data_IF_365548039724
#
_entry.id   IF_365548039724
#
_cell.length_a   1.000
_cell.length_b   1.000
_cell.length_c   1.000
_cell.angle_alpha   90.00
_cell.angle_beta   90.00
_cell.angle_gamma   90.00
#
_symmetry.space_group_name_H-M   'P 1'
#
loop_
_entity.id
_entity.type
_entity.pdbx_description
1 polymer ?
2 non-polymer ?
3 non-polymer ?
4 non-polymer ?
5 non-polymer ?
6 non-polymer ?
7 water ?
#
# COMPACT_ATOMS: atom_id res chain seq x y z
N UNK A 3 9.55 1.12 -29.83
CA UNK A 3 8.79 2.29 -29.40
C UNK A 3 7.32 1.95 -29.22
N UNK A 4 6.98 0.67 -29.48
CA UNK A 4 5.61 0.15 -29.38
C UNK A 4 5.74 -1.29 -28.90
N UNK A 5 6.06 -1.44 -27.62
CA UNK A 5 6.54 -2.71 -27.07
C UNK A 5 5.41 -3.71 -26.84
N UNK A 6 5.73 -4.98 -27.02
CA UNK A 6 4.79 -6.09 -26.92
C UNK A 6 5.03 -6.88 -25.64
N UNK A 7 3.94 -7.24 -24.98
CA UNK A 7 3.96 -8.13 -23.81
C UNK A 7 3.08 -9.33 -24.12
N UNK A 8 3.57 -10.51 -23.79
CA UNK A 8 2.88 -11.75 -24.12
C UNK A 8 2.46 -12.46 -22.85
N UNK A 9 1.32 -13.14 -22.91
CA UNK A 9 0.95 -14.12 -21.89
C UNK A 9 1.23 -15.50 -22.47
N UNK A 10 2.09 -16.28 -21.80
CA UNK A 10 2.48 -17.60 -22.27
C UNK A 10 1.55 -18.70 -21.81
N UNK A 11 0.38 -18.36 -21.28
CA UNK A 11 -0.63 -19.35 -21.02
C UNK A 11 -1.83 -19.22 -21.95
N UNK A 12 -2.05 -18.01 -22.48
CA UNK A 12 -3.16 -17.74 -23.39
C UNK A 12 -2.73 -17.36 -24.80
N UNK A 13 -1.44 -17.13 -25.04
CA UNK A 13 -0.91 -16.63 -26.32
C UNK A 13 -1.44 -15.24 -26.65
N UNK A 14 -1.90 -14.49 -25.65
CA UNK A 14 -2.44 -13.15 -25.84
C UNK A 14 -1.29 -12.15 -25.81
N UNK A 15 -1.28 -11.24 -26.78
CA UNK A 15 -0.26 -10.21 -26.88
C UNK A 15 -0.92 -8.85 -26.79
N UNK A 16 -0.41 -8.01 -25.89
CA UNK A 16 -0.83 -6.62 -25.75
C UNK A 16 0.32 -5.70 -26.13
N UNK A 17 -0.02 -4.54 -26.68
CA UNK A 17 0.95 -3.55 -27.12
C UNK A 17 0.95 -2.36 -26.17
N UNK A 18 2.14 -1.99 -25.70
CA UNK A 18 2.30 -0.93 -24.72
C UNK A 18 2.90 0.27 -25.40
N UNK A 19 2.14 1.37 -25.43
CA UNK A 19 2.65 2.68 -25.79
C UNK A 19 2.65 3.64 -24.61
N UNK A 20 1.98 3.26 -23.52
CA UNK A 20 1.91 4.11 -22.34
C UNK A 20 3.28 4.34 -21.72
N UNK A 21 4.20 3.38 -21.89
CA UNK A 21 5.53 3.56 -21.32
C UNK A 21 6.24 4.76 -21.92
N UNK A 22 5.78 5.26 -23.08
CA UNK A 22 6.35 6.48 -23.63
C UNK A 22 6.05 7.68 -22.75
N UNK A 23 4.90 7.71 -22.08
CA UNK A 23 4.62 8.79 -21.15
C UNK A 23 5.38 8.65 -19.84
N UNK A 24 6.24 7.63 -19.71
CA UNK A 24 6.98 7.42 -18.48
C UNK A 24 7.99 8.54 -18.25
N UNK A 25 8.10 8.95 -17.00
CA UNK A 25 8.93 10.08 -16.62
C UNK A 25 10.10 9.64 -15.76
N UNK A 26 9.85 9.11 -14.56
CA UNK A 26 10.92 8.72 -13.67
C UNK A 26 11.67 7.50 -14.22
N UNK A 27 12.77 7.15 -13.55
CA UNK A 27 13.65 6.09 -13.99
C UNK A 27 13.48 4.86 -13.09
N UNK A 28 13.88 3.71 -13.64
CA UNK A 28 13.54 2.41 -13.05
C UNK A 28 14.62 1.85 -12.13
N UNK A 29 15.85 2.32 -12.23
CA UNK A 29 16.97 1.66 -11.62
C UNK A 29 17.67 0.71 -12.56
N UNK A 30 16.96 0.19 -13.55
CA UNK A 30 17.60 -0.66 -14.54
C UNK A 30 18.40 0.18 -15.55
N UNK A 31 19.39 -0.46 -16.16
CA UNK A 31 20.08 0.16 -17.28
C UNK A 31 20.06 -0.80 -18.47
N UNK A 32 20.75 -0.43 -19.55
CA UNK A 32 20.91 -1.37 -20.65
C UNK A 32 21.72 -2.59 -20.25
N UNK A 33 22.52 -2.52 -19.19
CA UNK A 33 23.42 -3.60 -18.84
C UNK A 33 23.09 -4.28 -17.51
N UNK A 34 22.11 -3.78 -16.77
CA UNK A 34 21.78 -4.40 -15.50
C UNK A 34 20.30 -4.21 -15.23
N UNK A 35 19.65 -5.30 -14.86
CA UNK A 35 18.24 -5.26 -14.49
C UNK A 35 18.18 -5.32 -12.98
N UNK A 36 17.46 -4.36 -12.40
CA UNK A 36 17.31 -4.25 -10.96
C UNK A 36 15.90 -4.56 -10.53
N UNK A 37 15.16 -5.31 -11.35
CA UNK A 37 13.76 -5.58 -11.07
C UNK A 37 13.48 -6.32 -9.77
N UNK A 38 14.50 -6.90 -9.12
CA UNK A 38 14.26 -7.53 -7.83
C UNK A 38 14.82 -6.70 -6.66
N UNK A 39 15.39 -5.53 -6.93
CA UNK A 39 15.80 -4.65 -5.85
C UNK A 39 14.56 -4.07 -5.21
N UNK A 40 14.47 -4.17 -3.87
CA UNK A 40 13.22 -3.80 -3.19
C UNK A 40 12.99 -2.29 -3.22
N UNK A 41 14.05 -1.50 -3.05
CA UNK A 41 13.95 -0.04 -3.07
C UNK A 41 14.91 0.49 -4.13
N UNK A 42 14.42 1.03 -5.23
CA UNK A 42 15.35 1.51 -6.27
C UNK A 42 15.54 3.03 -6.26
N UNK A 43 16.79 3.46 -6.34
CA UNK A 43 17.14 4.87 -6.46
C UNK A 43 18.54 5.01 -7.04
N UNK A 52 14.29 19.14 -0.78
CA UNK A 52 13.21 20.09 -1.02
C UNK A 52 13.16 20.45 -2.50
N UNK A 53 11.97 20.78 -3.00
CA UNK A 53 11.77 21.12 -4.40
C UNK A 53 11.97 22.61 -4.65
N UNK A 54 12.04 22.97 -5.93
CA UNK A 54 12.19 24.36 -6.34
C UNK A 54 11.07 24.73 -7.32
N UNK A 55 10.89 26.04 -7.51
CA UNK A 55 9.85 26.51 -8.41
C UNK A 55 10.21 26.25 -9.87
N UNK A 56 11.51 26.28 -10.20
CA UNK A 56 11.95 26.07 -11.57
C UNK A 56 11.63 24.67 -12.07
N UNK A 57 11.49 23.70 -11.18
CA UNK A 57 11.09 22.36 -11.54
C UNK A 57 9.59 22.13 -11.42
N UNK A 58 8.88 23.00 -10.69
CA UNK A 58 7.51 22.70 -10.32
C UNK A 58 6.55 22.86 -11.48
N UNK A 59 6.64 23.96 -12.23
CA UNK A 59 5.63 24.17 -13.27
C UNK A 59 5.64 23.10 -14.36
N UNK A 60 6.78 22.58 -14.82
CA UNK A 60 6.72 21.39 -15.69
C UNK A 60 5.87 20.29 -15.09
N UNK A 61 6.12 19.92 -13.84
CA UNK A 61 5.37 18.84 -13.21
C UNK A 61 3.88 19.20 -13.10
N UNK A 62 3.58 20.44 -12.74
CA UNK A 62 2.19 20.89 -12.66
C UNK A 62 1.53 20.89 -14.04
N UNK A 63 2.24 21.40 -15.06
CA UNK A 63 1.68 21.42 -16.41
C UNK A 63 1.39 20.01 -16.91
N UNK A 64 2.36 19.11 -16.80
CA UNK A 64 2.15 17.72 -17.21
C UNK A 64 0.90 17.15 -16.56
N UNK A 65 0.80 17.29 -15.24
CA UNK A 65 -0.36 16.76 -14.53
C UNK A 65 -1.65 17.46 -14.96
N UNK A 66 -1.62 18.77 -15.09
CA UNK A 66 -2.85 19.45 -15.45
C UNK A 66 -3.26 19.11 -16.88
N UNK A 67 -2.29 18.89 -17.75
CA UNK A 67 -2.61 18.42 -19.10
C UNK A 67 -3.31 17.06 -19.05
N UNK A 68 -2.83 16.15 -18.22
CA UNK A 68 -3.49 14.85 -18.19
C UNK A 68 -4.82 14.94 -17.46
N UNK A 69 -4.92 15.81 -16.45
CA UNK A 69 -6.20 16.00 -15.79
C UNK A 69 -7.25 16.54 -16.76
N UNK A 70 -6.91 17.59 -17.49
CA UNK A 70 -7.89 18.19 -18.39
C UNK A 70 -8.16 17.30 -19.60
N UNK A 71 -7.16 16.52 -20.02
CA UNK A 71 -7.43 15.53 -21.05
C UNK A 71 -8.49 14.54 -20.57
N UNK A 72 -8.38 14.10 -19.31
CA UNK A 72 -9.25 13.06 -18.79
C UNK A 72 -10.70 13.50 -18.64
N UNK A 73 -10.99 14.80 -18.70
CA UNK A 73 -12.37 15.26 -18.59
C UNK A 73 -12.81 15.90 -19.90
N UNK A 74 -12.21 15.47 -21.01
CA UNK A 74 -12.61 15.88 -22.36
C UNK A 74 -12.50 17.39 -22.57
N UNK A 75 -11.59 18.04 -21.85
CA UNK A 75 -11.40 19.48 -21.94
C UNK A 75 -9.92 19.84 -22.03
N UNK A 76 -9.16 19.00 -22.73
CA UNK A 76 -7.75 19.28 -22.97
C UNK A 76 -7.61 20.43 -23.96
N UNK A 77 -6.86 21.46 -23.55
CA UNK A 77 -6.66 22.63 -24.38
C UNK A 77 -7.78 23.63 -24.38
N UNK A 78 -8.83 23.42 -23.59
CA UNK A 78 -9.93 24.37 -23.54
C UNK A 78 -9.52 25.61 -22.77
N UNK A 79 -10.44 26.58 -22.69
CA UNK A 79 -10.16 27.80 -21.96
C UNK A 79 -9.98 27.54 -20.48
N UNK A 80 -10.87 26.72 -19.90
CA UNK A 80 -10.76 26.38 -18.48
C UNK A 80 -9.41 25.74 -18.18
N UNK A 81 -8.91 24.93 -19.12
CA UNK A 81 -7.60 24.34 -18.95
C UNK A 81 -6.51 25.40 -18.95
N UNK A 82 -6.52 26.29 -19.94
CA UNK A 82 -5.47 27.29 -20.05
C UNK A 82 -5.48 28.22 -18.86
N UNK A 83 -6.66 28.68 -18.44
CA UNK A 83 -6.76 29.56 -17.29
C UNK A 83 -6.24 28.89 -16.03
N UNK A 84 -6.57 27.60 -15.84
CA UNK A 84 -6.01 26.87 -14.71
C UNK A 84 -4.49 26.78 -14.82
N UNK A 85 -3.99 26.48 -16.02
CA UNK A 85 -2.55 26.43 -16.26
C UNK A 85 -1.91 27.77 -15.89
N UNK A 86 -2.53 28.87 -16.33
CA UNK A 86 -2.02 30.20 -15.99
C UNK A 86 -2.20 30.51 -14.51
N UNK A 87 -3.34 30.11 -13.95
CA UNK A 87 -3.58 30.31 -12.53
C UNK A 87 -2.52 29.61 -11.69
N UNK A 88 -2.15 28.39 -12.07
CA UNK A 88 -1.15 27.61 -11.32
C UNK A 88 0.24 28.18 -11.55
N UNK A 89 0.54 28.58 -12.79
CA UNK A 89 1.82 29.22 -13.08
C UNK A 89 1.98 30.47 -12.21
N UNK A 90 0.96 31.31 -12.18
CA UNK A 90 1.05 32.53 -11.38
C UNK A 90 1.09 32.21 -9.88
N UNK A 91 0.40 31.16 -9.44
CA UNK A 91 0.47 30.80 -8.03
C UNK A 91 1.85 30.25 -7.67
N UNK A 92 2.46 29.47 -8.56
CA UNK A 92 3.84 29.06 -8.34
C UNK A 92 4.79 30.26 -8.36
N UNK A 93 4.51 31.27 -9.19
CA UNK A 93 5.32 32.48 -9.15
C UNK A 93 5.32 33.08 -7.76
N UNK A 94 4.13 33.24 -7.17
CA UNK A 94 3.99 33.95 -5.90
C UNK A 94 4.59 33.16 -4.75
N UNK A 95 4.13 31.92 -4.54
CA UNK A 95 4.49 31.14 -3.36
C UNK A 95 5.52 30.05 -3.64
N UNK A 96 5.98 29.89 -4.88
CA UNK A 96 6.84 28.77 -5.26
C UNK A 96 6.22 27.42 -4.93
N UNK A 97 4.90 27.37 -4.82
CA UNK A 97 4.13 26.13 -4.75
C UNK A 97 2.73 26.45 -5.25
N UNK A 98 1.82 25.49 -5.14
CA UNK A 98 0.44 25.76 -5.51
C UNK A 98 -0.45 24.75 -4.80
N UNK A 99 -1.75 24.93 -5.00
CA UNK A 99 -2.76 24.11 -4.34
C UNK A 99 -3.63 23.46 -5.40
N UNK A 100 -3.94 22.19 -5.18
CA UNK A 100 -4.79 21.45 -6.09
C UNK A 100 -6.26 21.74 -5.81
N UNK A 101 -7.06 21.76 -6.87
CA UNK A 101 -8.50 21.68 -6.70
C UNK A 101 -8.86 20.36 -6.05
N UNK A 102 -10.00 20.34 -5.36
CA UNK A 102 -10.53 19.08 -4.84
C UNK A 102 -10.64 18.04 -5.94
N UNK A 103 -11.16 18.46 -7.11
CA UNK A 103 -11.24 17.53 -8.24
C UNK A 103 -9.87 17.00 -8.65
N UNK A 104 -8.88 17.88 -8.74
CA UNK A 104 -7.54 17.46 -9.12
C UNK A 104 -6.95 16.53 -8.07
N UNK A 105 -7.19 16.82 -6.79
CA UNK A 105 -6.68 15.96 -5.73
C UNK A 105 -7.24 14.55 -5.84
N UNK A 106 -8.53 14.42 -6.13
CA UNK A 106 -9.16 13.10 -6.23
C UNK A 106 -8.65 12.36 -7.45
N UNK A 107 -8.60 13.06 -8.59
CA UNK A 107 -8.00 12.51 -9.80
C UNK A 107 -6.58 12.01 -9.54
N UNK A 108 -5.73 12.87 -8.98
CA UNK A 108 -4.35 12.49 -8.73
C UNK A 108 -4.23 11.27 -7.84
N UNK A 109 -4.96 11.25 -6.72
CA UNK A 109 -4.86 10.10 -5.83
C UNK A 109 -5.28 8.82 -6.53
N UNK A 110 -6.41 8.86 -7.24
CA UNK A 110 -6.86 7.68 -7.97
C UNK A 110 -5.79 7.21 -8.94
N UNK A 111 -5.13 8.16 -9.61
CA UNK A 111 -4.16 7.77 -10.62
C UNK A 111 -2.81 7.36 -10.02
N UNK A 112 -2.48 7.87 -8.84
CA UNK A 112 -1.33 7.32 -8.13
C UNK A 112 -1.55 5.84 -7.83
N UNK A 113 -2.77 5.48 -7.42
CA UNK A 113 -3.10 4.06 -7.26
C UNK A 113 -3.10 3.36 -8.62
N UNK A 114 -3.70 3.98 -9.63
CA UNK A 114 -3.74 3.36 -10.95
C UNK A 114 -2.34 3.05 -11.48
N UNK A 115 -1.37 3.84 -11.05
CA UNK A 115 -0.01 3.74 -11.55
C UNK A 115 0.90 2.89 -10.69
N UNK A 116 0.39 2.39 -9.56
CA UNK A 116 1.18 1.59 -8.62
C UNK A 116 1.50 0.23 -9.21
N UNK A 117 2.65 0.11 -9.86
CA UNK A 117 2.97 -1.12 -10.57
C UNK A 117 3.07 -2.33 -9.64
N UNK A 118 3.26 -2.12 -8.34
CA UNK A 118 3.34 -3.27 -7.45
C UNK A 118 1.98 -3.71 -6.92
N UNK A 119 0.88 -3.03 -7.27
CA UNK A 119 -0.43 -3.32 -6.69
C UNK A 119 -1.23 -4.21 -7.61
N UNK A 120 -1.51 -5.44 -7.15
CA UNK A 120 -2.33 -6.37 -7.90
C UNK A 120 -3.81 -6.02 -7.83
N UNK A 121 -4.18 -5.08 -6.95
CA UNK A 121 -5.56 -4.75 -6.69
C UNK A 121 -6.14 -3.62 -7.51
N UNK A 122 -5.42 -3.13 -8.53
CA UNK A 122 -5.79 -1.91 -9.22
C UNK A 122 -7.06 -2.01 -10.05
N UNK A 123 -7.66 -3.19 -10.26
CA UNK A 123 -8.92 -3.20 -10.99
C UNK A 123 -9.93 -2.26 -10.31
N UNK A 124 -9.73 -1.99 -9.03
CA UNK A 124 -10.60 -1.13 -8.22
C UNK A 124 -10.18 0.34 -8.22
N UNK A 125 -9.17 0.72 -9.02
CA UNK A 125 -8.48 1.98 -8.80
C UNK A 125 -9.41 3.19 -8.86
N UNK A 126 -10.50 3.13 -9.63
CA UNK A 126 -11.39 4.29 -9.72
C UNK A 126 -12.43 4.34 -8.60
N UNK A 127 -12.66 3.23 -7.91
CA UNK A 127 -13.48 3.21 -6.69
C UNK A 127 -12.55 3.48 -5.50
N UNK A 128 -12.19 4.75 -5.36
CA UNK A 128 -11.32 5.20 -4.30
C UNK A 128 -11.97 6.39 -3.63
N UNK A 129 -12.08 6.35 -2.31
CA UNK A 129 -12.71 7.40 -1.53
C UNK A 129 -11.61 8.30 -1.01
N UNK A 130 -11.62 9.57 -1.42
CA UNK A 130 -10.53 10.48 -1.09
C UNK A 130 -11.00 11.39 0.02
N UNK A 131 -10.30 11.32 1.15
CA UNK A 131 -10.62 12.19 2.27
C UNK A 131 -9.61 13.33 2.25
N UNK A 132 -10.10 14.53 2.04
CA UNK A 132 -9.23 15.69 1.94
C UNK A 132 -8.95 16.17 3.36
N UNK A 133 -7.75 15.94 3.85
CA UNK A 133 -7.40 16.40 5.19
C UNK A 133 -6.41 17.56 5.14
N UNK A 134 -6.39 18.29 4.03
CA UNK A 134 -5.41 19.34 3.84
C UNK A 134 -5.65 20.54 4.76
N UNK A 135 -6.78 20.58 5.46
CA UNK A 135 -7.03 21.63 6.45
C UNK A 135 -6.55 21.24 7.84
N UNK A 136 -6.03 20.03 8.01
CA UNK A 136 -5.50 19.60 9.30
C UNK A 136 -4.31 20.47 9.69
N UNK A 137 -4.20 20.76 10.99
CA UNK A 137 -3.07 21.54 11.51
C UNK A 137 -2.34 20.89 12.67
N UNK A 138 -2.92 19.90 13.35
CA UNK A 138 -2.37 19.37 14.59
C UNK A 138 -2.48 17.85 14.56
N UNK A 139 -1.70 17.21 15.44
CA UNK A 139 -1.71 15.76 15.51
C UNK A 139 -3.09 15.24 15.92
N UNK A 140 -3.79 15.98 16.79
CA UNK A 140 -5.14 15.61 17.19
C UNK A 140 -6.09 15.64 16.00
N UNK A 141 -5.99 16.66 15.16
CA UNK A 141 -6.73 16.63 13.91
C UNK A 141 -6.40 15.40 13.09
N UNK A 142 -5.11 15.06 13.01
CA UNK A 142 -4.72 13.86 12.27
C UNK A 142 -5.42 12.63 12.85
N UNK A 143 -5.34 12.46 14.17
CA UNK A 143 -5.99 11.34 14.84
C UNK A 143 -7.45 11.24 14.44
N UNK A 144 -8.18 12.35 14.60
CA UNK A 144 -9.58 12.40 14.20
C UNK A 144 -9.77 11.95 12.76
N UNK A 145 -9.02 12.56 11.84
CA UNK A 145 -9.13 12.21 10.44
C UNK A 145 -8.83 10.74 10.21
N UNK A 146 -7.83 10.22 10.92
CA UNK A 146 -7.45 8.83 10.72
C UNK A 146 -8.53 7.90 11.27
N UNK A 147 -9.13 8.26 12.41
CA UNK A 147 -10.20 7.44 12.96
C UNK A 147 -11.36 7.36 11.99
N UNK A 148 -11.74 8.49 11.38
CA UNK A 148 -12.85 8.49 10.45
C UNK A 148 -12.52 7.67 9.22
N UNK A 149 -11.26 7.72 8.79
CA UNK A 149 -10.80 6.85 7.73
C UNK A 149 -11.02 5.38 8.12
N UNK A 150 -10.49 4.97 9.27
CA UNK A 150 -10.62 3.57 9.70
C UNK A 150 -12.09 3.18 9.74
N UNK A 151 -12.91 4.02 10.36
CA UNK A 151 -14.33 3.70 10.47
C UNK A 151 -14.97 3.56 9.09
N UNK A 152 -14.80 4.57 8.23
CA UNK A 152 -15.40 4.51 6.90
C UNK A 152 -14.88 3.31 6.10
N UNK A 153 -13.55 3.17 6.00
CA UNK A 153 -12.96 2.12 5.19
C UNK A 153 -13.39 0.74 5.66
N UNK A 154 -13.52 0.55 6.98
CA UNK A 154 -13.82 -0.78 7.49
C UNK A 154 -15.27 -1.15 7.21
N UNK A 155 -16.19 -0.22 7.40
CA UNK A 155 -17.58 -0.37 6.95
C UNK A 155 -18.20 -1.68 7.43
N UNK A 156 -17.97 -2.01 8.70
CA UNK A 156 -18.56 -3.19 9.33
C UNK A 156 -18.10 -4.47 8.66
N UNK A 157 -16.93 -4.44 8.01
CA UNK A 157 -16.41 -5.58 7.30
C UNK A 157 -16.62 -5.51 5.79
N UNK A 158 -17.58 -4.70 5.33
CA UNK A 158 -17.74 -4.51 3.89
C UNK A 158 -16.75 -3.44 3.43
N UNK A 159 -15.46 -3.82 3.41
CA UNK A 159 -14.39 -2.83 3.35
C UNK A 159 -14.51 -1.95 2.12
N UNK A 160 -14.08 -0.69 2.27
CA UNK A 160 -14.13 0.30 1.22
C UNK A 160 -12.76 0.95 1.09
N UNK A 161 -12.30 1.09 -0.15
CA UNK A 161 -10.99 1.67 -0.38
C UNK A 161 -11.01 3.15 -0.11
N UNK A 162 -10.01 3.63 0.62
CA UNK A 162 -9.99 5.03 0.97
C UNK A 162 -8.56 5.52 1.13
N UNK A 163 -8.39 6.83 0.94
CA UNK A 163 -7.13 7.50 1.19
C UNK A 163 -7.44 8.80 1.93
N UNK A 164 -6.63 9.11 2.93
CA UNK A 164 -6.75 10.37 3.65
C UNK A 164 -5.48 11.18 3.41
N UNK A 165 -5.62 12.42 2.93
CA UNK A 165 -4.50 13.18 2.39
C UNK A 165 -4.30 14.44 3.23
N UNK A 166 -3.20 14.46 3.99
CA UNK A 166 -2.83 15.56 4.87
C UNK A 166 -2.05 16.62 4.10
N UNK A 167 -1.80 17.79 4.69
CA UNK A 167 -1.21 18.90 3.93
C UNK A 167 0.09 18.53 3.24
N UNK A 168 0.28 19.08 2.05
CA UNK A 168 1.47 18.81 1.27
C UNK A 168 2.71 19.39 1.95
N UNK A 169 3.85 18.78 1.64
CA UNK A 169 5.13 19.31 2.05
C UNK A 169 5.30 20.73 1.54
N UNK A 170 5.91 21.60 2.36
CA UNK A 170 6.15 22.98 1.97
C UNK A 170 7.66 23.19 1.93
N UNK A 171 8.27 23.69 3.01
CA UNK A 171 9.70 23.91 3.04
C UNK A 171 10.48 22.64 3.27
N UNK A 172 9.81 21.57 3.73
CA UNK A 172 10.46 20.34 4.10
C UNK A 172 10.53 20.10 5.60
N UNK A 173 10.73 21.15 6.38
CA UNK A 173 10.80 20.99 7.82
C UNK A 173 9.43 21.13 8.49
N UNK A 174 8.34 21.12 7.72
CA UNK A 174 6.98 21.18 8.25
C UNK A 174 6.14 20.04 7.70
N UNK A 175 6.76 18.88 7.51
CA UNK A 175 6.08 17.73 6.96
C UNK A 175 5.05 17.15 7.93
N UNK A 176 3.92 16.75 7.38
CA UNK A 176 3.00 15.87 8.09
C UNK A 176 3.44 14.43 7.88
N UNK A 177 3.57 13.66 8.95
CA UNK A 177 3.95 12.26 8.83
C UNK A 177 3.14 11.40 9.80
N UNK A 178 2.72 10.24 9.32
CA UNK A 178 2.28 9.14 10.17
C UNK A 178 3.48 8.24 10.36
N UNK A 179 3.93 8.10 11.61
CA UNK A 179 5.15 7.32 11.84
C UNK A 179 4.92 5.82 11.77
N UNK A 180 3.69 5.36 11.95
CA UNK A 180 3.37 3.96 11.75
C UNK A 180 3.57 3.58 10.29
N UNK A 181 4.04 2.35 10.05
CA UNK A 181 4.10 1.86 8.67
C UNK A 181 2.70 1.49 8.18
N UNK A 182 1.83 1.05 9.08
CA UNK A 182 0.41 0.91 8.77
C UNK A 182 -0.40 1.48 9.93
N UNK A 183 -1.58 2.01 9.60
CA UNK A 183 -2.47 2.53 10.63
C UNK A 183 -2.67 1.52 11.74
N UNK A 184 -2.87 0.25 11.38
CA UNK A 184 -3.16 -0.83 12.31
C UNK A 184 -2.08 -1.89 12.16
N UNK A 185 -1.24 -2.04 13.17
CA UNK A 185 -0.26 -3.11 13.18
C UNK A 185 -0.07 -3.60 14.60
N UNK A 186 0.37 -4.85 14.72
CA UNK A 186 0.57 -5.48 16.01
C UNK A 186 1.96 -5.16 16.54
N UNK A 187 2.06 -4.99 17.85
CA UNK A 187 3.34 -4.66 18.47
C UNK A 187 4.34 -5.81 18.32
N UNK A 188 5.59 -5.50 18.63
CA UNK A 188 6.65 -6.47 18.64
C UNK A 188 7.67 -6.13 19.69
N UNK A 189 7.90 -7.06 20.62
CA UNK A 189 8.86 -6.87 21.68
C UNK A 189 9.82 -8.04 21.71
N UNK A 190 11.09 -7.75 21.95
CA UNK A 190 12.08 -8.80 22.18
C UNK A 190 12.00 -9.26 23.63
N UNK A 191 12.18 -10.56 23.82
CA UNK A 191 12.01 -11.19 25.13
C UNK A 191 13.32 -11.16 25.91
N UNK A 192 13.28 -11.51 27.20
CA UNK A 192 14.55 -11.74 27.92
C UNK A 192 15.43 -12.78 27.26
N UNK A 193 14.86 -13.88 26.78
CA UNK A 193 15.63 -14.91 26.10
C UNK A 193 15.87 -14.59 24.62
N UNK A 194 15.84 -13.31 24.24
CA UNK A 194 16.16 -12.89 22.89
C UNK A 194 15.08 -13.11 21.85
N UNK A 195 14.16 -14.04 22.09
CA UNK A 195 13.07 -14.26 21.14
C UNK A 195 12.18 -13.02 21.06
N UNK A 196 11.22 -13.06 20.14
CA UNK A 196 10.35 -11.92 19.86
C UNK A 196 8.90 -12.31 20.09
N UNK A 197 8.18 -11.48 20.83
CA UNK A 197 6.75 -11.63 21.00
C UNK A 197 6.02 -10.61 20.13
N UNK A 198 4.95 -11.05 19.48
CA UNK A 198 4.22 -10.18 18.57
C UNK A 198 4.80 -10.21 17.18
N UNK A 199 5.06 -9.04 16.62
CA UNK A 199 5.52 -8.89 15.24
C UNK A 199 6.95 -8.39 15.21
N UNK A 200 7.93 -9.21 14.84
CA UNK A 200 9.32 -8.73 14.80
C UNK A 200 9.52 -7.53 13.90
N UNK A 201 8.67 -7.36 12.88
CA UNK A 201 8.84 -6.26 11.93
C UNK A 201 8.74 -4.91 12.62
N UNK A 202 8.00 -4.81 13.71
CA UNK A 202 7.68 -3.53 14.33
C UNK A 202 8.45 -3.29 15.62
N UNK A 203 9.49 -4.07 15.90
CA UNK A 203 10.14 -3.99 17.21
C UNK A 203 10.77 -2.61 17.41
N UNK A 204 11.36 -2.04 16.35
CA UNK A 204 11.93 -0.71 16.49
C UNK A 204 10.83 0.32 16.70
N UNK A 205 9.76 0.25 15.92
CA UNK A 205 8.66 1.20 16.09
C UNK A 205 7.99 1.03 17.45
N UNK A 206 7.78 -0.22 17.88
CA UNK A 206 7.21 -0.46 19.19
C UNK A 206 8.04 0.19 20.29
N UNK A 207 9.36 0.13 20.16
CA UNK A 207 10.21 0.79 21.15
C UNK A 207 10.10 2.31 21.05
N UNK A 208 9.97 2.84 19.84
CA UNK A 208 9.86 4.29 19.66
C UNK A 208 8.62 4.81 20.37
N UNK A 209 7.53 4.05 20.30
CA UNK A 209 6.33 4.42 21.05
C UNK A 209 6.57 4.35 22.56
N UNK A 210 7.33 3.35 23.01
CA UNK A 210 7.65 3.29 24.44
C UNK A 210 8.52 4.47 24.83
N UNK A 211 9.43 4.88 23.95
CA UNK A 211 10.28 6.02 24.23
C UNK A 211 9.48 7.32 24.33
N UNK A 212 8.54 7.53 23.41
CA UNK A 212 7.67 8.70 23.46
C UNK A 212 6.56 8.56 24.50
N UNK A 213 6.42 7.38 25.10
CA UNK A 213 5.56 7.24 26.27
C UNK A 213 4.54 6.12 26.27
N UNK A 214 4.56 5.23 25.28
CA UNK A 214 3.56 4.17 25.23
C UNK A 214 3.74 3.22 26.43
N UNK A 215 2.60 2.88 27.03
CA UNK A 215 2.55 1.83 28.06
C UNK A 215 2.05 0.56 27.38
N UNK A 216 2.96 -0.40 27.19
CA UNK A 216 2.71 -1.55 26.33
C UNK A 216 2.13 -2.72 27.13
N UNK A 217 1.13 -3.40 26.55
CA UNK A 217 0.57 -4.58 27.22
C UNK A 217 1.30 -5.85 26.82
N UNK A 218 2.64 -5.78 26.74
CA UNK A 218 3.54 -6.82 26.25
C UNK A 218 2.90 -8.17 25.98
N UNK A 219 2.05 -8.21 24.95
CA UNK A 219 1.50 -9.46 24.44
C UNK A 219 1.76 -9.61 22.97
N UNK A 220 1.05 -10.52 22.29
CA UNK A 220 1.32 -10.76 20.88
C UNK A 220 0.63 -9.71 20.01
N UNK A 221 -0.70 -9.73 19.98
CA UNK A 221 -1.47 -8.96 19.02
C UNK A 221 -1.98 -7.66 19.66
N UNK A 222 -1.04 -6.85 20.16
CA UNK A 222 -1.35 -5.55 20.73
C UNK A 222 -1.28 -4.52 19.60
N UNK A 223 -2.42 -3.91 19.29
CA UNK A 223 -2.46 -2.89 18.25
C UNK A 223 -1.66 -1.69 18.70
N UNK A 224 -0.68 -1.29 17.89
CA UNK A 224 0.17 -0.16 18.22
C UNK A 224 -0.67 1.13 18.27
N UNK A 225 -0.23 2.10 19.05
CA UNK A 225 -0.83 3.43 18.97
C UNK A 225 -0.37 4.14 17.71
N UNK A 226 -0.99 5.27 17.42
CA UNK A 226 -0.56 6.10 16.32
C UNK A 226 0.49 7.09 16.80
N UNK A 227 1.49 7.33 15.96
CA UNK A 227 2.50 8.36 16.19
C UNK A 227 2.39 9.37 15.05
N UNK A 228 1.77 10.51 15.35
CA UNK A 228 1.34 11.47 14.35
C UNK A 228 2.16 12.74 14.48
N UNK A 229 2.82 13.12 13.39
CA UNK A 229 3.59 14.35 13.30
C UNK A 229 2.84 15.35 12.42
N UNK A 230 2.62 16.55 12.95
CA UNK A 230 1.84 17.58 12.28
C UNK A 230 2.71 18.82 12.09
N UNK A 231 2.76 19.31 10.85
CA UNK A 231 3.48 20.53 10.51
C UNK A 231 4.92 20.49 11.02
N UNK A 232 5.55 19.33 10.88
CA UNK A 232 6.94 19.16 11.24
C UNK A 232 7.24 19.10 12.72
N UNK A 233 6.24 19.21 13.59
CA UNK A 233 6.48 19.17 15.02
C UNK A 233 6.77 17.74 15.48
N UNK A 234 7.15 17.62 16.75
CA UNK A 234 7.43 16.30 17.30
C UNK A 234 6.14 15.47 17.35
N UNK A 235 6.21 14.17 17.07
CA UNK A 235 4.99 13.38 16.94
C UNK A 235 4.40 13.03 18.29
N UNK A 236 3.12 12.65 18.25
CA UNK A 236 2.32 12.45 19.46
C UNK A 236 1.55 11.15 19.36
N UNK A 237 1.44 10.45 20.49
CA UNK A 237 0.79 9.14 20.57
C UNK A 237 -0.70 9.26 20.70
N UNK A 238 -1.44 8.42 19.97
CA UNK A 238 -2.89 8.30 20.12
C UNK A 238 -3.29 6.83 19.96
N UNK A 239 -4.26 6.40 20.77
CA UNK A 239 -4.80 5.05 20.72
C UNK A 239 -6.11 5.07 19.95
N UNK A 240 -6.13 4.41 18.80
CA UNK A 240 -7.33 4.16 18.02
C UNK A 240 -8.36 3.50 18.94
N UNK A 241 -9.60 3.96 18.96
CA UNK A 241 -10.62 3.28 19.76
C UNK A 241 -10.71 1.83 19.35
N UNK A 242 -10.65 0.90 20.31
CA UNK A 242 -10.66 -0.52 19.95
C UNK A 242 -11.88 -0.92 19.15
N UNK A 243 -13.01 -0.26 19.36
CA UNK A 243 -14.22 -0.56 18.60
C UNK A 243 -14.04 -0.31 17.11
N UNK A 244 -13.04 0.51 16.73
CA UNK A 244 -12.77 0.80 15.33
C UNK A 244 -11.84 -0.20 14.69
N UNK A 245 -11.21 -1.05 15.48
CA UNK A 245 -10.23 -2.01 14.97
C UNK A 245 -10.93 -3.34 14.83
N UNK A 246 -11.40 -3.64 13.62
CA UNK A 246 -12.03 -4.92 13.36
C UNK A 246 -10.96 -6.00 13.30
N UNK A 247 -11.18 -7.09 14.03
CA UNK A 247 -10.24 -8.19 14.03
C UNK A 247 -10.97 -9.49 13.74
N UNK A 248 -10.27 -10.40 13.07
CA UNK A 248 -10.77 -11.69 12.60
C UNK A 248 -10.03 -12.79 13.37
N UNK A 249 -10.71 -13.60 14.18
CA UNK A 249 -10.05 -14.80 14.73
C UNK A 249 -9.90 -15.85 13.64
N UNK A 250 -8.73 -16.48 13.59
CA UNK A 250 -8.40 -17.37 12.49
C UNK A 250 -8.76 -18.79 12.90
N UNK A 251 -9.79 -19.35 12.26
CA UNK A 251 -10.13 -20.76 12.38
C UNK A 251 -10.02 -21.43 11.02
N UNK A 252 -9.93 -22.76 11.05
CA UNK A 252 -9.88 -23.61 9.87
C UNK A 252 -11.19 -24.36 9.72
N UNK A 253 -11.71 -24.50 8.49
CA UNK A 253 -12.99 -25.17 8.31
C UNK A 253 -12.96 -26.66 8.61
N UNK A 254 -11.77 -27.27 8.69
CA UNK A 254 -11.62 -28.68 8.98
C UNK A 254 -10.94 -28.93 10.32
N UNK A 255 -9.76 -28.35 10.53
CA UNK A 255 -8.94 -28.65 11.69
C UNK A 255 -9.40 -27.79 12.88
N UNK A 256 -9.97 -28.43 13.89
CA UNK A 256 -10.50 -27.71 15.05
C UNK A 256 -9.40 -27.23 15.98
N UNK A 257 -8.23 -27.89 15.98
CA UNK A 257 -7.12 -27.38 16.77
C UNK A 257 -6.64 -26.03 16.25
N UNK A 258 -7.06 -25.65 15.04
CA UNK A 258 -6.58 -24.41 14.48
C UNK A 258 -6.99 -23.22 15.34
N UNK A 259 -8.11 -23.33 16.06
CA UNK A 259 -8.49 -22.32 17.04
C UNK A 259 -7.45 -22.21 18.15
N UNK A 260 -6.98 -23.36 18.65
CA UNK A 260 -6.01 -23.37 19.74
C UNK A 260 -4.74 -22.63 19.33
N UNK A 261 -4.46 -22.56 18.02
CA UNK A 261 -3.37 -21.73 17.54
C UNK A 261 -3.53 -20.29 18.00
N UNK A 262 -4.76 -19.86 18.26
CA UNK A 262 -4.99 -18.54 18.83
C UNK A 262 -4.47 -17.41 17.98
N UNK A 263 -4.62 -17.52 16.66
CA UNK A 263 -4.21 -16.46 15.75
C UNK A 263 -5.38 -15.56 15.42
N UNK A 264 -5.05 -14.28 15.22
CA UNK A 264 -6.03 -13.30 14.77
C UNK A 264 -5.26 -12.24 14.00
N UNK A 265 -5.96 -11.59 13.07
CA UNK A 265 -5.34 -10.52 12.31
C UNK A 265 -6.36 -9.40 12.19
N UNK A 266 -5.89 -8.22 11.82
CA UNK A 266 -6.79 -7.07 11.67
C UNK A 266 -7.35 -7.05 10.26
N UNK A 267 -8.59 -6.60 10.15
CA UNK A 267 -9.26 -6.65 8.87
C UNK A 267 -8.82 -5.60 7.87
N UNK A 268 -8.24 -4.49 8.33
CA UNK A 268 -8.03 -3.33 7.48
C UNK A 268 -6.54 -3.12 7.21
N UNK A 269 -6.04 -3.40 6.01
CA UNK A 269 -4.67 -3.03 5.67
C UNK A 269 -4.64 -1.59 5.18
N UNK A 270 -3.81 -0.77 5.81
CA UNK A 270 -3.86 0.68 5.61
C UNK A 270 -2.44 1.21 5.70
N UNK A 271 -1.79 1.33 4.56
CA UNK A 271 -0.41 1.80 4.50
C UNK A 271 -0.36 3.28 4.83
N UNK A 272 0.56 3.66 5.71
CA UNK A 272 0.61 5.06 6.12
C UNK A 272 1.99 5.69 6.02
N UNK A 273 2.99 4.98 5.48
CA UNK A 273 4.34 5.55 5.45
C UNK A 273 4.77 5.96 4.05
N UNK A 274 3.88 5.95 3.07
CA UNK A 274 4.27 6.28 1.71
C UNK A 274 4.01 7.74 1.41
N UNK A 275 4.59 8.20 0.31
CA UNK A 275 4.48 9.58 -0.14
C UNK A 275 3.68 9.60 -1.43
N UNK A 276 2.66 10.44 -1.47
CA UNK A 276 1.82 10.64 -2.65
C UNK A 276 2.34 11.84 -3.42
N UNK A 277 2.67 11.65 -4.68
CA UNK A 277 3.18 12.72 -5.54
C UNK A 277 2.14 13.04 -6.60
N UNK A 278 1.67 14.28 -6.60
CA UNK A 278 0.66 14.76 -7.56
C UNK A 278 1.14 16.08 -8.11
N UNK A 279 1.35 16.15 -9.41
CA UNK A 279 1.69 17.43 -10.03
C UNK A 279 2.92 18.07 -9.44
N UNK A 280 3.89 17.26 -9.02
CA UNK A 280 5.06 17.75 -8.33
C UNK A 280 4.84 18.15 -6.89
N UNK A 281 3.60 18.10 -6.40
CA UNK A 281 3.33 18.33 -4.99
C UNK A 281 3.50 17.03 -4.22
N UNK A 282 4.01 17.14 -2.99
CA UNK A 282 4.39 15.99 -2.18
C UNK A 282 3.55 15.91 -0.93
N UNK A 283 2.76 14.84 -0.83
CA UNK A 283 1.95 14.56 0.35
C UNK A 283 2.64 13.43 1.12
N UNK A 284 3.33 13.81 2.20
CA UNK A 284 4.13 12.88 2.99
C UNK A 284 3.29 12.05 3.94
N UNK A 285 2.03 12.41 4.12
CA UNK A 285 1.11 11.69 5.01
C UNK A 285 -0.15 11.46 4.20
N UNK A 286 -0.34 10.23 3.74
CA UNK A 286 -1.46 9.91 2.89
C UNK A 286 -1.92 8.48 3.12
N UNK A 287 -2.27 8.11 4.35
CA UNK A 287 -2.67 6.71 4.62
C UNK A 287 -3.79 6.27 3.69
N UNK A 288 -3.59 5.13 3.04
CA UNK A 288 -4.57 4.57 2.12
C UNK A 288 -4.83 3.12 2.51
N UNK A 289 -6.04 2.65 2.25
CA UNK A 289 -6.45 1.32 2.68
C UNK A 289 -7.34 0.69 1.63
N UNK A 290 -7.26 -0.63 1.54
CA UNK A 290 -8.12 -1.40 0.67
C UNK A 290 -8.68 -2.56 1.48
N UNK A 291 -8.41 -3.76 1.00
CA UNK A 291 -8.66 -4.97 1.77
C UNK A 291 -7.52 -5.92 1.49
N UNK A 292 -7.45 -6.99 2.25
CA UNK A 292 -6.31 -7.91 2.14
C UNK A 292 -6.52 -8.92 1.02
N UNK A 293 -5.43 -9.22 0.32
CA UNK A 293 -5.28 -10.51 -0.33
C UNK A 293 -4.83 -11.50 0.72
N UNK A 294 -5.43 -12.69 0.70
CA UNK A 294 -5.17 -13.67 1.75
C UNK A 294 -3.72 -13.92 2.04
N UNK A 295 -2.89 -14.03 1.00
CA UNK A 295 -1.50 -14.44 1.18
C UNK A 295 -0.68 -13.42 1.97
N UNK A 296 -1.07 -12.13 1.93
CA UNK A 296 -0.34 -11.15 2.72
C UNK A 296 -0.30 -11.56 4.17
N UNK A 297 -1.44 -12.04 4.69
CA UNK A 297 -1.53 -12.53 6.06
C UNK A 297 -0.98 -13.95 6.16
N UNK A 298 -1.54 -14.86 5.38
CA UNK A 298 -1.31 -16.28 5.62
C UNK A 298 0.09 -16.70 5.26
N UNK A 299 0.70 -16.04 4.29
CA UNK A 299 2.02 -16.45 3.81
C UNK A 299 3.08 -15.54 4.38
N UNK A 300 2.93 -14.23 4.18
CA UNK A 300 3.99 -13.31 4.55
C UNK A 300 3.97 -12.98 6.03
N UNK A 301 2.82 -12.50 6.53
CA UNK A 301 2.74 -12.09 7.93
C UNK A 301 2.91 -13.28 8.86
N UNK A 302 2.22 -14.38 8.57
CA UNK A 302 2.29 -15.53 9.47
C UNK A 302 3.52 -16.41 9.25
N UNK A 303 4.07 -16.45 8.03
CA UNK A 303 5.05 -17.50 7.72
C UNK A 303 6.44 -17.01 7.31
N UNK A 304 6.63 -15.74 6.99
CA UNK A 304 7.98 -15.19 6.88
C UNK A 304 8.78 -15.58 8.11
N UNK A 305 10.04 -15.98 7.89
CA UNK A 305 10.88 -16.34 9.04
C UNK A 305 11.13 -15.14 9.95
N UNK A 306 11.07 -13.93 9.40
CA UNK A 306 11.31 -12.71 10.16
C UNK A 306 10.00 -12.05 10.63
N UNK A 307 8.87 -12.70 10.45
CA UNK A 307 7.58 -12.23 10.92
C UNK A 307 7.08 -13.19 12.00
N UNK A 308 5.82 -13.64 11.97
CA UNK A 308 5.32 -14.48 13.06
C UNK A 308 5.90 -15.89 13.01
N UNK A 309 6.28 -16.38 11.83
CA UNK A 309 7.10 -17.58 11.71
C UNK A 309 6.44 -18.78 12.37
N UNK A 310 5.21 -19.08 11.93
CA UNK A 310 4.38 -20.07 12.60
C UNK A 310 4.41 -21.43 11.93
N UNK A 311 5.09 -21.56 10.77
CA UNK A 311 5.09 -22.83 10.04
C UNK A 311 5.46 -23.98 10.96
N UNK A 312 6.44 -23.76 11.84
CA UNK A 312 6.79 -24.73 12.86
C UNK A 312 5.56 -25.30 13.54
N UNK A 313 4.81 -24.43 14.24
CA UNK A 313 3.69 -24.87 15.06
C UNK A 313 2.61 -25.56 14.24
N UNK A 314 2.25 -24.99 13.09
CA UNK A 314 1.16 -25.56 12.30
C UNK A 314 1.51 -26.97 11.84
N UNK A 315 2.74 -27.16 11.35
CA UNK A 315 3.17 -28.47 10.91
C UNK A 315 3.22 -29.46 12.06
N UNK A 316 3.55 -29.00 13.26
CA UNK A 316 3.49 -29.87 14.43
C UNK A 316 2.07 -30.39 14.64
N UNK A 317 1.11 -29.47 14.76
CA UNK A 317 -0.27 -29.86 15.00
C UNK A 317 -0.86 -30.68 13.86
N UNK A 318 -0.31 -30.54 12.65
CA UNK A 318 -0.73 -31.40 11.56
C UNK A 318 -0.05 -32.76 11.60
N UNK A 319 0.92 -32.94 12.49
CA UNK A 319 1.70 -34.18 12.59
C UNK A 319 2.34 -34.53 11.25
N UNK A 320 3.11 -33.57 10.73
CA UNK A 320 3.77 -33.70 9.45
C UNK A 320 5.19 -34.19 9.64
N UNK A 321 5.71 -34.85 8.60
CA UNK A 321 7.10 -35.30 8.56
C UNK A 321 8.00 -34.08 8.43
N UNK A 322 8.55 -33.60 9.55
CA UNK A 322 9.36 -32.40 9.53
C UNK A 322 10.86 -32.70 9.51
N UNK A 323 11.23 -33.98 9.52
CA UNK A 323 12.64 -34.34 9.48
C UNK A 323 13.25 -33.90 8.16
N UNK A 324 12.63 -34.26 7.04
CA UNK A 324 13.17 -34.00 5.72
C UNK A 324 12.62 -32.67 5.19
N UNK A 325 13.51 -31.84 4.63
CA UNK A 325 13.02 -30.69 3.87
C UNK A 325 12.12 -31.14 2.72
N UNK A 326 12.43 -32.29 2.12
CA UNK A 326 11.77 -32.77 0.91
C UNK A 326 10.39 -33.39 1.17
N UNK A 327 9.98 -33.56 2.41
CA UNK A 327 8.59 -33.92 2.64
C UNK A 327 7.62 -32.78 2.34
N UNK A 328 8.11 -31.56 2.07
CA UNK A 328 7.28 -30.39 1.78
C UNK A 328 6.30 -30.09 2.91
N UNK A 329 6.67 -30.48 4.14
CA UNK A 329 5.81 -30.14 5.28
C UNK A 329 5.55 -28.64 5.34
N UNK A 330 6.53 -27.82 4.95
CA UNK A 330 6.33 -26.38 4.97
C UNK A 330 5.26 -25.97 3.97
N UNK A 331 5.33 -26.50 2.75
CA UNK A 331 4.36 -26.16 1.72
C UNK A 331 2.96 -26.59 2.16
N UNK A 332 2.87 -27.81 2.71
CA UNK A 332 1.58 -28.36 3.12
C UNK A 332 0.95 -27.54 4.24
N UNK A 333 1.76 -27.12 5.23
CA UNK A 333 1.23 -26.28 6.30
C UNK A 333 0.88 -24.90 5.80
N UNK A 334 1.65 -24.40 4.83
CA UNK A 334 1.39 -23.07 4.29
C UNK A 334 0.00 -23.00 3.65
N UNK A 335 -0.37 -24.03 2.89
CA UNK A 335 -1.68 -24.04 2.24
C UNK A 335 -2.80 -24.12 3.27
N UNK A 336 -2.64 -24.97 4.28
CA UNK A 336 -3.66 -25.02 5.34
C UNK A 336 -3.87 -23.66 5.99
N UNK A 337 -2.79 -22.95 6.29
CA UNK A 337 -2.92 -21.64 6.93
C UNK A 337 -3.70 -20.68 6.05
N UNK A 338 -3.44 -20.69 4.74
CA UNK A 338 -4.12 -19.71 3.89
C UNK A 338 -5.58 -20.05 3.66
N UNK A 339 -5.95 -21.34 3.73
CA UNK A 339 -7.38 -21.70 3.71
C UNK A 339 -8.04 -21.18 4.98
N UNK A 340 -7.31 -21.21 6.09
CA UNK A 340 -7.83 -20.74 7.37
C UNK A 340 -8.03 -19.23 7.37
N UNK A 341 -7.07 -18.47 6.84
CA UNK A 341 -7.26 -17.02 6.80
C UNK A 341 -8.47 -16.68 5.95
N UNK A 342 -8.58 -17.30 4.78
CA UNK A 342 -9.69 -16.99 3.88
C UNK A 342 -11.02 -17.38 4.51
N UNK A 343 -11.13 -18.63 4.94
CA UNK A 343 -12.36 -19.09 5.58
C UNK A 343 -12.76 -18.18 6.73
N UNK A 344 -11.79 -17.80 7.58
CA UNK A 344 -12.11 -17.01 8.76
C UNK A 344 -12.65 -15.64 8.36
N UNK A 345 -12.01 -14.99 7.38
CA UNK A 345 -12.49 -13.66 6.96
C UNK A 345 -13.86 -13.77 6.31
N UNK A 346 -14.05 -14.74 5.40
CA UNK A 346 -15.32 -14.85 4.70
C UNK A 346 -16.46 -15.20 5.65
N UNK A 347 -16.20 -16.11 6.60
CA UNK A 347 -17.22 -16.49 7.55
C UNK A 347 -17.61 -15.32 8.45
N UNK A 348 -16.78 -14.29 8.51
CA UNK A 348 -17.09 -13.09 9.27
C UNK A 348 -17.56 -11.94 8.40
N UNK A 349 -17.82 -12.20 7.12
CA UNK A 349 -18.26 -11.17 6.18
C UNK A 349 -17.26 -10.01 6.12
N UNK A 350 -15.98 -10.30 6.36
CA UNK A 350 -14.93 -9.28 6.28
C UNK A 350 -14.23 -9.45 4.93
N UNK A 351 -14.22 -8.38 4.14
CA UNK A 351 -13.74 -8.47 2.77
C UNK A 351 -12.34 -9.05 2.73
N UNK A 352 -12.13 -9.97 1.80
CA UNK A 352 -10.81 -10.52 1.52
C UNK A 352 -10.87 -11.11 0.12
N UNK A 353 -9.72 -11.21 -0.53
CA UNK A 353 -9.66 -11.80 -1.87
C UNK A 353 -8.54 -12.82 -1.88
N UNK A 354 -8.84 -14.01 -2.43
CA UNK A 354 -7.82 -15.04 -2.57
C UNK A 354 -6.93 -14.71 -3.75
N UNK A 355 -5.73 -15.30 -3.76
CA UNK A 355 -4.76 -14.90 -4.77
C UNK A 355 -5.21 -15.29 -6.17
N UNK A 356 -6.08 -16.31 -6.29
CA UNK A 356 -6.60 -16.69 -7.59
C UNK A 356 -7.57 -15.64 -8.12
N UNK A 357 -8.54 -15.24 -7.30
CA UNK A 357 -9.45 -14.19 -7.72
C UNK A 357 -8.70 -12.90 -8.03
N UNK A 358 -7.80 -12.50 -7.13
CA UNK A 358 -7.09 -11.23 -7.29
C UNK A 358 -6.25 -11.22 -8.56
N UNK A 359 -5.49 -12.28 -8.80
CA UNK A 359 -4.60 -12.28 -9.96
C UNK A 359 -5.37 -12.38 -11.26
N UNK A 360 -6.47 -13.14 -11.27
CA UNK A 360 -7.33 -13.15 -12.46
C UNK A 360 -7.86 -11.75 -12.76
N UNK A 361 -8.33 -11.05 -11.72
CA UNK A 361 -8.84 -9.70 -11.93
C UNK A 361 -7.74 -8.77 -12.44
N UNK A 362 -6.50 -8.99 -12.02
CA UNK A 362 -5.43 -8.11 -12.48
C UNK A 362 -5.17 -8.29 -13.98
N UNK A 363 -5.19 -9.54 -14.45
CA UNK A 363 -5.10 -9.78 -15.89
C UNK A 363 -6.21 -9.04 -16.62
N UNK A 364 -7.45 -9.22 -16.15
CA UNK A 364 -8.56 -8.48 -16.74
C UNK A 364 -8.31 -6.98 -16.67
N UNK A 365 -7.83 -6.50 -15.53
CA UNK A 365 -7.48 -5.09 -15.40
C UNK A 365 -6.40 -4.70 -16.40
N UNK A 366 -5.39 -5.56 -16.58
CA UNK A 366 -4.35 -5.27 -17.54
C UNK A 366 -4.92 -5.09 -18.94
N UNK A 367 -5.81 -6.01 -19.34
CA UNK A 367 -6.41 -5.91 -20.67
C UNK A 367 -7.17 -4.60 -20.84
N UNK A 368 -7.91 -4.18 -19.81
CA UNK A 368 -8.58 -2.88 -19.86
C UNK A 368 -7.59 -1.75 -20.09
N UNK A 369 -6.51 -1.74 -19.32
CA UNK A 369 -5.56 -0.62 -19.38
C UNK A 369 -4.84 -0.58 -20.71
N UNK A 370 -4.39 -1.74 -21.22
CA UNK A 370 -3.79 -1.72 -22.55
C UNK A 370 -4.78 -1.21 -23.59
N UNK A 371 -6.05 -1.51 -23.43
CA UNK A 371 -7.05 -1.13 -24.41
C UNK A 371 -7.38 0.36 -24.32
N UNK A 372 -7.77 0.82 -23.14
CA UNK A 372 -8.24 2.20 -22.97
C UNK A 372 -7.14 3.14 -22.49
N UNK A 373 -5.89 2.69 -22.42
CA UNK A 373 -4.83 3.57 -21.92
C UNK A 373 -3.48 3.30 -22.58
N UNK A 374 -3.38 2.23 -23.37
CA UNK A 374 -2.14 1.89 -24.05
C UNK A 374 -1.10 1.20 -23.19
N UNK A 375 -1.48 0.69 -22.02
CA UNK A 375 -0.52 0.00 -21.19
C UNK A 375 -0.96 -0.01 -19.74
N UNK A 376 -0.19 -0.73 -18.94
CA UNK A 376 -0.38 -0.88 -17.51
C UNK A 376 0.97 -1.18 -16.88
N UNK A 377 1.59 -0.23 -16.19
CA UNK A 377 2.87 -0.54 -15.52
C UNK A 377 2.66 -1.66 -14.53
N UNK A 378 3.56 -2.64 -14.54
CA UNK A 378 3.34 -3.80 -13.68
C UNK A 378 4.65 -4.45 -13.26
N UNK A 379 4.76 -4.76 -11.97
CA UNK A 379 5.99 -5.25 -11.35
C UNK A 379 5.76 -6.73 -11.07
N UNK A 380 6.21 -7.58 -12.00
CA UNK A 380 6.00 -9.01 -11.87
C UNK A 380 6.47 -9.53 -10.51
N UNK A 381 7.62 -9.03 -10.04
CA UNK A 381 8.23 -9.52 -8.81
C UNK A 381 7.27 -9.35 -7.64
N UNK A 382 6.44 -8.31 -7.69
CA UNK A 382 5.48 -7.97 -6.66
C UNK A 382 4.07 -8.45 -6.99
N UNK A 383 3.72 -8.55 -8.28
CA UNK A 383 2.36 -8.96 -8.63
C UNK A 383 2.16 -10.46 -8.41
N UNK A 384 3.17 -11.27 -8.69
CA UNK A 384 3.01 -12.73 -8.49
C UNK A 384 2.89 -13.03 -7.01
N UNK A 385 1.85 -13.76 -6.56
CA UNK A 385 1.67 -14.03 -5.14
C UNK A 385 2.84 -14.83 -4.58
N UNK A 386 3.03 -14.78 -3.26
CA UNK A 386 4.17 -15.43 -2.63
C UNK A 386 4.03 -16.94 -2.47
N UNK A 387 2.90 -17.51 -2.91
CA UNK A 387 2.76 -18.96 -3.03
C UNK A 387 1.93 -19.25 -4.27
N UNK A 388 2.03 -20.49 -4.74
CA UNK A 388 1.25 -20.96 -5.89
C UNK A 388 1.47 -20.08 -7.12
N UNK A 389 2.65 -19.48 -7.22
CA UNK A 389 3.03 -18.67 -8.35
C UNK A 389 2.41 -19.04 -9.68
N UNK A 390 2.82 -20.17 -10.26
CA UNK A 390 2.50 -20.49 -11.65
C UNK A 390 1.14 -21.11 -11.84
N UNK A 391 0.37 -21.32 -10.79
CA UNK A 391 -0.99 -21.80 -10.99
C UNK A 391 -1.93 -20.60 -10.92
N UNK A 392 -1.38 -19.40 -10.82
CA UNK A 392 -2.11 -18.16 -11.07
C UNK A 392 -1.70 -17.57 -12.42
N UNK A 393 -2.59 -16.80 -13.05
CA UNK A 393 -2.34 -16.38 -14.44
C UNK A 393 -1.31 -15.26 -14.60
N UNK A 394 -1.01 -14.51 -13.55
CA UNK A 394 -0.01 -13.45 -13.67
C UNK A 394 1.39 -14.02 -13.81
N UNK A 395 1.64 -15.20 -13.25
CA UNK A 395 2.96 -15.79 -13.40
C UNK A 395 3.35 -15.89 -14.87
N UNK A 396 2.39 -16.21 -15.72
CA UNK A 396 2.56 -16.45 -17.15
C UNK A 396 2.45 -15.18 -17.98
N UNK A 397 2.30 -14.03 -17.32
CA UNK A 397 2.01 -12.77 -17.99
C UNK A 397 3.26 -11.90 -17.96
N UNK A 398 3.86 -11.70 -19.12
CA UNK A 398 4.88 -10.67 -19.24
C UNK A 398 4.30 -9.31 -18.87
N UNK A 399 5.07 -8.54 -18.12
CA UNK A 399 4.68 -7.23 -17.64
C UNK A 399 5.81 -6.25 -17.86
N UNK A 400 5.49 -5.05 -18.33
CA UNK A 400 6.46 -3.97 -18.43
C UNK A 400 6.35 -3.12 -17.17
N UNK A 401 7.47 -2.90 -16.50
CA UNK A 401 7.45 -2.00 -15.35
C UNK A 401 8.01 -0.65 -15.76
N UNK A 402 7.30 0.41 -15.38
CA UNK A 402 7.78 1.77 -15.62
C UNK A 402 7.02 2.69 -14.69
N UNK A 403 7.56 3.90 -14.52
CA UNK A 403 7.12 4.83 -13.50
C UNK A 403 6.27 5.91 -14.15
N UNK A 404 5.00 5.93 -13.82
CA UNK A 404 4.09 6.98 -14.26
C UNK A 404 3.70 7.83 -13.06
N UNK A 405 3.36 9.07 -13.33
CA UNK A 405 2.93 9.94 -12.26
C UNK A 405 1.51 10.43 -12.53
N UNK A 406 0.72 10.74 -11.49
CA UNK A 406 0.89 10.67 -10.04
C UNK A 406 1.30 9.31 -9.55
N UNK A 407 1.93 9.26 -8.38
CA UNK A 407 2.50 8.01 -7.92
C UNK A 407 2.60 8.01 -6.41
N UNK A 408 2.65 6.79 -5.87
CA UNK A 408 3.05 6.56 -4.49
C UNK A 408 4.53 6.24 -4.47
N UNK A 409 5.26 6.92 -3.59
CA UNK A 409 6.68 6.73 -3.43
C UNK A 409 6.99 6.34 -2.00
N UNK A 410 8.02 5.53 -1.85
CA UNK A 410 8.61 5.30 -0.55
C UNK A 410 9.24 6.60 -0.05
N UNK A 411 9.44 6.67 1.24
CA UNK A 411 10.11 7.82 1.83
C UNK A 411 10.86 7.33 3.05
N UNK A 412 11.91 8.03 3.46
CA UNK A 412 12.62 7.61 4.68
C UNK A 412 11.68 7.53 5.87
N UNK A 413 11.99 6.64 6.78
CA UNK A 413 11.31 6.61 8.06
C UNK A 413 11.48 7.97 8.74
N UNK A 414 10.43 8.50 9.36
CA UNK A 414 10.53 9.86 9.90
C UNK A 414 11.59 10.03 10.96
N UNK A 415 11.88 9.00 11.75
CA UNK A 415 12.84 9.16 12.83
C UNK A 415 14.27 9.28 12.34
N UNK A 416 14.55 8.75 11.14
CA UNK A 416 15.91 8.84 10.62
C UNK A 416 16.23 10.24 10.12
N UNK A 417 15.21 11.06 9.85
CA UNK A 417 15.42 12.36 9.22
C UNK A 417 14.99 13.55 10.06
N UNK A 418 14.10 13.37 11.02
CA UNK A 418 13.41 14.50 11.64
C UNK A 418 14.32 15.26 12.60
N UNK A 419 14.52 16.54 12.31
CA UNK A 419 15.16 17.45 13.27
C UNK A 419 14.25 17.51 14.49
N UNK A 420 14.69 16.87 15.56
CA UNK A 420 13.82 16.37 16.62
C UNK A 420 13.58 17.37 17.76
X LIG B 1 0.79 -3.09 -3.13
X LIG B 1 -3.35 -5.56 -3.12
X LIG B 1 -5.76 -1.38 -2.63
X LIG B 1 -1.68 1.08 -3.49
X LIG B 1 -0.09 -4.12 -2.98
X LIG B 1 0.19 -5.49 -2.60
X LIG B 1 -0.96 -6.18 -2.59
X LIG B 1 -2.01 -5.28 -2.99
X LIG B 1 -1.13 -7.68 -2.25
X LIG B 1 1.59 -6.04 -2.23
X LIG B 1 1.78 -5.47 -0.83
X LIG B 1 2.85 -6.23 -0.13
X LIG B 1 3.15 -7.36 -0.59
X LIG B 1 3.40 -5.71 0.88
X LIG B 1 -4.36 -4.64 -2.96
X LIG B 1 -5.77 -4.96 -2.81
X LIG B 1 -6.45 -3.82 -2.69
X LIG B 1 -5.49 -2.72 -2.75
X LIG B 1 -6.36 -6.39 -2.83
X LIG B 1 -7.98 -3.74 -2.51
X LIG B 1 -8.69 -2.66 -2.82
X LIG B 1 -4.88 -0.34 -2.79
X LIG B 1 -5.19 1.08 -2.67
X LIG B 1 -4.04 1.76 -2.91
X LIG B 1 -2.99 0.79 -3.17
X LIG B 1 -6.60 1.60 -2.31
X LIG B 1 -3.75 3.28 -2.95
X LIG B 1 -4.74 4.18 -2.93
X LIG B 1 -0.64 0.18 -3.46
X LIG B 1 0.78 0.48 -3.54
X LIG B 1 1.45 -0.67 -3.45
X LIG B 1 0.49 -1.74 -3.27
X LIG B 1 1.42 1.89 -3.74
X LIG B 1 2.98 -0.79 -3.51
X LIG B 1 3.50 -0.88 -2.08
X LIG B 1 5.01 -1.02 -2.05
X LIG B 1 5.70 -0.76 -3.07
X LIG B 1 5.53 -1.38 -0.95
X LIG B 1 -1.44 -4.05 -3.21
X LIG B 1 -4.23 -3.28 -2.91
X LIG B 1 -3.56 -0.46 -3.10
X LIG B 1 -0.78 -1.18 -3.29
X LIG B 1 -2.49 -2.27 -3.43
X LIG C 1 6.27 -9.02 -3.51
X LIG C 1 5.35 -8.49 -2.65
X LIG C 1 4.05 -8.40 -3.05
X LIG C 1 5.76 -8.05 -1.43
X LIG C 1 7.05 -8.15 -1.06
X LIG C 1 7.39 -7.72 0.06
X LIG C 1 7.98 -8.69 -1.94
X LIG C 1 7.57 -9.15 -3.17
X LIG C 1 9.28 -8.78 -1.60
X LIG C 1 8.48 -9.70 -4.05
X LIG C 1 10.24 -8.80 -2.69
X LIG C 1 9.89 -9.92 -3.69
X LIG C 1 11.68 -8.96 -2.17
X LIG C 1 11.68 -10.15 -1.39
X LIG C 1 12.67 -9.15 -3.32
X LIG C 1 14.10 -9.31 -2.83
X LIG C 1 12.59 -8.03 -4.20
X LIG D 1 -4.28 -0.54 0.79
X LIG D 1 -3.56 -0.58 1.98
X LIG D 1 -2.95 -1.81 2.30
X LIG D 1 -3.22 -2.79 1.35
X LIG D 1 -2.81 -4.21 1.14
X LIG D 1 -0.51 -3.68 1.10
X LIG D 1 -0.53 -2.72 0.08
X LIG D 1 0.54 -1.84 -0.09
X LIG D 1 1.66 -1.94 0.73
X LIG D 1 1.69 -2.90 1.74
X LIG D 1 0.61 -3.76 1.93
X LIG D 1 2.89 -2.98 2.64
X LIG D 1 5.27 -3.10 2.73
X LIG D 1 6.28 -4.09 2.17
X LIG D 1 7.52 -3.98 3.02
X LIG D 1 8.16 -2.74 3.11
X LIG D 1 9.30 -2.60 3.88
X LIG D 1 9.81 -3.71 4.56
X LIG D 1 9.18 -4.94 4.47
X LIG D 1 8.04 -5.07 3.69
X LIG D 1 7.37 -6.43 3.62
X LIG D 1 11.02 -3.56 5.39
X LIG D 1 11.62 -4.68 5.97
X LIG D 1 12.76 -4.54 6.74
X LIG D 1 13.30 -3.27 6.95
X LIG D 1 12.71 -2.16 6.38
X LIG D 1 11.57 -2.30 5.60
X LIG D 1 -1.53 -4.55 1.29
X LIG D 1 -3.68 -5.07 0.82
X LIG D 1 4.12 -2.93 1.83
X LIG D 1 8.34 -7.51 3.84
X LIG D 1 -4.16 -2.12 0.09
X LIG E 1 -9.40 -7.36 -5.94
X LIG E 1 -9.85 -7.58 -4.79
X LIG E 1 -9.42 -8.22 -6.84
X LIG E 1 -9.00 -5.96 -6.28
X LIG F 1 14.94 -4.47 -15.36
#
# INVERSE_FOLDING_TARGET
CPRFLKVKNWETDVVLTDTLHLKSTLETGCTEHICMGSIMLPSQHTRKPEDVATKDQLFPLAKEFLDQYYSSIKRFGSKAHMDRLEEVNKEIESTSTYQLKDTELIYGAKHAWRNASRCVGRIQWSKLQVFDARDCTTAHGMFNYICNHVKYATNKGNLRSAITIFPQRTDGKHDFRVWNSQLIRYAGYKQPDGSTLGDPANVQFTEICIQQGWKAPRGRFDVLPLLLQANGNDPELFQIPPELVLEVPIRHPKFDWFKDLGLKWYGLPAVSNMLLEIGGLEFSACPFSGWYMGTEIGVRDYCDNSRYNILEEVAKKMDLDMRKTSSLWKDQALVEINIAVLYSFQSDKVTIVDHHSATESFIKHMENEYRCRGGCPADWVWIVPPMSGSITPVFHQEMLNYRLTPSFEYQPDPWNTHVWKG
HEM CHA CHB CHC CHD C1A C2A C3A C4A CMA CAA CBA CGA O1A O2A C1B C2B C3B C4B CMB CAB CBB C1C C2C C3C C4C CMC CAC CBC C1D C2D C3D C4D CMD CAD CBD CGD O1D O2D NA NB NC ND FE
H4B N1 C2 N2 N3 C4 O4 C4A C8A N5 N8 C6 C7 C9 O9 C10 C11 O10
A1BT9 C02 C03 C04 C05 C06 C11 C12 C13 C14 C15 C16 C17 C19 C20 C21 C22 C23 C24 C25 C26 C27 C31 C32 C33 C34 C35 C36 N07 N08 N18 N28 S01
ACT C O OXT CH3
ZN ZN
#
